data_IF_015894674192
#
_entry.id   IF_015894674192
#
_cell.length_a   1.000
_cell.length_b   1.000
_cell.length_c   1.000
_cell.angle_alpha   90.00
_cell.angle_beta   90.00
_cell.angle_gamma   90.00
#
_symmetry.space_group_name_H-M   'P 1'
#
loop_
_entity.id
_entity.type
_entity.pdbx_description
1 polymer ?
#
# COMPACT_ATOMS: atom_id res chain seq x y z
N UNK A 1 18.52 7.87 16.07
CA UNK A 1 17.86 6.25 15.54
C UNK A 1 19.08 5.47 15.24
N UNK A 2 19.03 4.18 15.66
CA UNK A 2 20.35 2.93 15.63
C UNK A 2 20.14 2.92 14.45
N UNK A 3 21.76 1.72 13.83
CA UNK A 3 21.26 1.36 12.26
C UNK A 3 20.55 0.68 11.99
N UNK A 4 19.83 -0.31 12.90
CA UNK A 4 18.29 -1.07 11.90
C UNK A 4 17.45 -0.09 11.65
N UNK A 5 17.05 0.89 12.89
CA UNK A 5 16.00 2.17 12.68
C UNK A 5 16.56 2.55 11.13
N UNK A 6 17.68 3.28 10.90
CA UNK A 6 18.18 3.51 9.89
C UNK A 6 17.95 3.30 8.78
N UNK A 7 18.27 1.87 8.51
CA UNK A 7 18.16 0.80 7.39
C UNK A 7 16.48 0.65 6.92
N UNK A 8 15.79 0.71 7.97
CA UNK A 8 13.90 -0.12 7.89
C UNK A 8 14.04 1.77 7.10
N UNK A 9 14.00 2.69 7.67
CA UNK A 9 13.66 4.38 7.05
C UNK A 9 14.13 4.23 5.86
N UNK A 10 14.87 3.66 4.97
CA UNK A 10 15.80 3.48 4.04
C UNK A 10 14.69 2.60 3.17
N UNK A 11 14.26 1.65 3.33
CA UNK A 11 13.79 0.84 2.78
C UNK A 11 12.09 1.06 2.46
N UNK A 12 11.15 1.55 3.47
CA UNK A 12 10.16 1.74 3.72
C UNK A 12 9.64 3.26 3.26
N UNK A 13 10.68 3.66 3.38
CA UNK A 13 10.16 5.29 2.65
C UNK A 13 11.74 5.95 1.76
N UNK A 14 12.33 5.13 1.26
CA UNK A 14 13.10 5.66 0.57
C UNK A 14 14.01 6.64 0.94
N UNK A 15 14.17 7.35 2.16
CA UNK A 15 15.18 8.49 2.52
C UNK A 15 15.95 8.32 3.59
N UNK A 16 17.33 8.37 2.93
CA UNK A 16 18.72 8.66 3.52
C UNK A 16 18.85 9.63 4.64
N UNK A 17 17.65 10.78 4.61
CA UNK A 17 17.79 11.86 5.70
C UNK A 17 16.15 12.17 5.97
N UNK A 18 15.90 12.92 7.04
CA UNK A 18 14.89 13.58 7.28
C UNK A 18 14.24 14.34 6.37
N UNK A 19 13.08 14.12 5.49
CA UNK A 19 12.36 14.24 4.37
C UNK A 19 12.66 15.91 4.61
N UNK A 20 12.45 16.62 3.66
CA UNK A 20 11.79 17.90 3.38
C UNK A 20 10.26 18.11 3.19
N UNK A 21 9.77 19.06 4.24
CA UNK A 21 8.25 19.47 3.97
C UNK A 21 7.57 18.63 5.52
N UNK A 22 6.45 18.32 5.48
CA UNK A 22 5.59 18.16 7.04
C UNK A 22 5.81 16.24 6.88
N UNK A 23 6.34 15.74 8.23
CA UNK A 23 6.46 14.68 8.69
C UNK A 23 6.38 14.55 9.80
N UNK A 24 5.59 12.83 10.30
CA UNK A 24 6.31 12.50 11.84
C UNK A 24 6.46 10.86 11.61
N UNK A 25 7.82 10.78 11.98
CA UNK A 25 8.52 9.41 12.30
C UNK A 25 7.98 8.87 13.09
N UNK A 26 7.76 7.69 13.70
CA UNK A 26 7.11 6.82 14.71
C UNK A 26 8.17 5.78 14.75
N UNK A 27 9.03 5.86 16.00
CA UNK A 27 9.68 4.52 16.43
C UNK A 27 8.98 4.07 17.56
N UNK A 28 8.82 2.54 17.86
CA UNK A 28 8.47 2.05 18.62
C UNK A 28 7.35 2.11 19.76
N UNK A 29 6.41 2.47 18.44
CA UNK A 29 5.18 3.28 19.50
C UNK A 29 4.89 5.10 20.01
N UNK A 30 6.15 5.48 19.65
CA UNK A 30 5.97 6.90 19.64
C UNK A 30 6.26 7.32 18.81
N UNK A 31 5.89 8.64 18.54
CA UNK A 31 6.43 9.79 17.54
C UNK A 31 7.61 10.59 17.98
N UNK A 32 8.70 9.86 16.60
CA UNK A 32 10.14 10.30 17.60
C UNK A 32 10.65 11.83 16.82
N UNK A 33 10.07 12.07 15.48
CA UNK A 33 10.44 13.51 15.35
C UNK A 33 9.31 14.03 14.30
N UNK A 34 8.58 15.13 14.53
CA UNK A 34 7.66 15.73 13.46
C UNK A 34 7.95 17.13 13.14
N UNK A 35 7.64 17.48 11.67
CA UNK A 35 7.59 18.88 11.75
C UNK A 35 6.10 19.05 10.58
N UNK A 36 5.94 20.02 11.18
CA UNK A 36 4.89 20.92 9.96
C UNK A 36 5.14 22.03 9.17
N UNK A 37 4.49 22.17 8.47
CA UNK A 37 4.23 23.54 7.05
C UNK A 37 3.58 24.60 7.31
N UNK A 38 3.56 25.58 6.79
CA UNK A 38 2.45 26.63 6.46
C UNK A 38 1.45 25.96 6.35
N UNK A 39 1.51 24.82 5.28
CA UNK A 39 0.24 24.66 4.85
C UNK A 39 -0.68 23.27 5.35
N UNK A 40 0.47 22.32 5.94
CA UNK A 40 0.65 21.30 6.42
C UNK A 40 0.46 21.16 7.88
N UNK A 41 -0.70 20.78 8.63
CA UNK A 41 -0.92 20.44 9.95
C UNK A 41 -0.68 19.04 10.43
N UNK A 42 -0.33 18.83 11.33
CA UNK A 42 -0.02 17.49 11.98
C UNK A 42 -0.38 17.61 13.29
N UNK A 43 -1.54 16.54 14.36
CA UNK A 43 -1.69 17.19 15.53
C UNK A 43 -1.94 15.99 15.75
N UNK A 44 -1.53 15.65 17.25
CA UNK A 44 -1.75 14.36 17.71
C UNK A 44 -2.91 14.45 18.31
N UNK A 45 -4.06 12.82 18.19
CA UNK A 45 -5.01 12.62 18.59
C UNK A 45 -5.32 12.60 19.53
N UNK A 46 -6.18 12.67 20.66
CA UNK A 46 -6.75 12.77 21.98
C UNK A 46 -7.46 11.50 22.34
N UNK A 47 -8.68 11.10 21.64
CA UNK A 47 -9.21 9.82 22.02
C UNK A 47 -8.63 8.43 21.94
N UNK A 48 -7.45 8.52 20.77
CA UNK A 48 -7.01 7.19 20.39
C UNK A 48 -5.24 7.22 19.89
N UNK A 49 -4.89 6.42 19.72
CA UNK A 49 -2.74 6.78 19.20
C UNK A 49 -3.49 6.79 17.94
N UNK A 50 -2.52 8.03 17.34
CA UNK A 50 -2.22 8.53 16.24
C UNK A 50 -2.33 9.78 15.92
N UNK A 51 -2.68 10.01 14.66
CA UNK A 51 -2.42 11.60 14.21
C UNK A 51 -3.86 12.42 13.20
N UNK A 52 -3.97 13.35 13.11
CA UNK A 52 -4.71 13.87 12.60
C UNK A 52 -3.84 14.77 11.58
N UNK A 53 -3.65 14.68 10.02
CA UNK A 53 -3.16 15.24 8.93
C UNK A 53 -4.01 16.46 8.25
N UNK A 54 -4.01 17.78 8.51
CA UNK A 54 -4.94 18.77 7.72
C UNK A 54 -3.71 19.48 6.47
N UNK A 55 -4.58 19.02 5.31
CA UNK A 55 -3.53 19.87 4.30
C UNK A 55 -4.61 21.22 3.72
N UNK A 56 -4.43 22.33 3.88
CA UNK A 56 -4.83 23.62 3.70
C UNK A 56 -5.64 23.74 2.29
N UNK A 57 -6.64 24.09 1.37
CA UNK A 57 -6.89 24.09 0.29
C UNK A 57 -6.11 24.67 -0.73
N UNK A 58 -6.23 24.57 -1.96
CA UNK A 58 -4.68 25.13 -2.88
C UNK A 58 -3.09 24.55 -2.27
N UNK A 59 -2.72 23.73 -1.62
CA UNK A 59 -1.78 22.92 -0.98
C UNK A 59 -1.66 22.32 -2.40
N UNK A 60 -0.37 22.71 -3.27
CA UNK A 60 0.47 22.08 -4.44
C UNK A 60 1.89 21.80 -3.95
N UNK A 61 2.15 20.94 -4.68
CA UNK A 61 4.04 20.63 -4.82
C UNK A 61 4.52 20.11 -4.02
N UNK A 62 3.67 19.64 -2.41
CA UNK A 62 4.33 19.55 -1.16
C UNK A 62 3.80 17.87 -0.99
N UNK A 63 4.84 17.32 0.06
CA UNK A 63 4.53 16.00 0.75
C UNK A 63 4.64 15.68 1.97
N UNK A 64 3.80 14.57 2.62
CA UNK A 64 3.73 14.49 3.96
C UNK A 64 4.57 12.88 4.10
N UNK A 65 5.23 13.05 5.03
CA UNK A 65 6.34 11.48 5.44
C UNK A 65 5.79 11.22 6.99
N UNK A 66 5.38 9.95 6.32
CA UNK A 66 4.49 9.00 8.06
C UNK A 66 5.52 8.01 8.39
N UNK A 67 6.53 7.68 8.22
CA UNK A 67 7.39 6.05 8.15
C UNK A 67 6.97 5.83 9.98
N UNK A 68 6.79 4.73 9.97
CA UNK A 68 6.84 3.92 11.40
C UNK A 68 7.47 2.94 11.20
N UNK A 69 8.47 2.67 12.09
CA UNK A 69 9.39 1.40 12.71
C UNK A 69 9.76 1.15 14.38
N UNK A 70 9.37 -0.10 13.69
CA UNK A 70 9.58 -1.17 14.88
C UNK A 70 10.60 -2.01 15.19
N UNK A 71 11.62 -1.67 16.07
CA UNK A 71 12.95 -2.32 16.19
C UNK A 71 12.40 -3.52 17.72
N UNK A 72 11.81 -2.76 18.51
CA UNK A 72 11.34 -3.49 19.68
C UNK A 72 10.66 -4.69 19.42
N UNK A 73 10.85 -6.19 19.72
CA UNK A 73 10.53 -7.35 19.83
C UNK A 73 9.41 -7.41 21.14
N UNK A 74 8.46 -8.16 20.43
CA UNK A 74 6.71 -7.88 21.28
C UNK A 74 5.92 -6.92 21.24
N UNK A 75 6.37 -5.93 20.15
CA UNK A 75 5.39 -4.45 20.82
C UNK A 75 4.46 -4.80 19.79
N UNK A 76 3.27 -4.67 19.82
CA UNK A 76 2.05 -4.58 19.08
C UNK A 76 1.15 -3.36 19.24
N UNK A 77 0.72 -2.90 18.45
CA UNK A 77 0.41 -1.17 18.09
C UNK A 77 -0.64 -0.99 17.18
N UNK A 78 -1.61 -0.46 17.52
CA UNK A 78 -3.09 0.02 16.47
C UNK A 78 -2.52 1.29 16.49
N UNK A 79 -2.86 2.12 15.26
CA UNK A 79 -2.16 4.03 15.11
C UNK A 79 -3.75 3.96 13.79
N UNK A 80 -3.93 5.06 14.66
CA UNK A 80 -5.03 5.57 13.60
C UNK A 80 -4.29 7.16 13.23
N UNK A 81 -4.73 7.29 11.61
CA UNK A 81 -4.07 8.64 10.79
C UNK A 81 -4.98 8.97 9.95
N UNK A 82 -6.41 10.18 10.41
CA UNK A 82 -6.74 10.57 9.32
C UNK A 82 -5.82 11.78 8.48
N UNK A 83 -6.38 11.65 7.32
CA UNK A 83 -5.78 12.70 6.41
C UNK A 83 -7.09 13.67 5.71
N UNK A 84 -6.71 14.84 6.05
CA UNK A 84 -7.89 15.66 5.93
C UNK A 84 -7.62 16.37 4.94
N UNK A 85 -8.00 16.19 3.20
CA UNK A 85 -7.21 16.92 2.07
C UNK A 85 -8.00 18.06 1.60
N UNK A 86 -7.92 19.83 2.23
CA UNK A 86 -8.84 20.61 1.46
C UNK A 86 -9.04 20.45 -0.36
N UNK A 87 -9.55 21.46 -0.75
CA UNK A 87 -10.07 21.84 -1.93
C UNK A 87 -9.02 22.23 -3.28
N UNK A 88 -8.82 21.79 -4.36
CA UNK A 88 -7.65 22.40 -5.24
C UNK A 88 -6.02 21.68 -4.27
N UNK A 89 -6.17 20.72 -4.18
CA UNK A 89 -4.46 20.34 -3.41
C UNK A 89 -4.22 19.53 -4.91
N UNK A 90 -2.79 19.19 -4.57
CA UNK A 90 -1.89 18.47 -5.27
C UNK A 90 -0.02 18.11 -4.66
N UNK A 91 -0.45 16.80 -3.86
CA UNK A 91 0.31 16.41 -2.98
C UNK A 91 0.49 15.27 -3.22
N UNK A 92 1.17 14.51 -2.36
CA UNK A 92 2.45 13.43 -2.02
C UNK A 92 2.53 12.99 -0.78
N UNK A 93 2.18 11.99 -0.57
CA UNK A 93 1.53 11.35 1.04
C UNK A 93 2.75 10.01 0.95
N UNK A 94 3.90 9.90 1.30
CA UNK A 94 4.72 8.86 1.78
C UNK A 94 4.39 8.46 2.89
N UNK A 95 4.19 7.03 3.06
CA UNK A 95 3.68 6.04 4.04
C UNK A 95 4.64 4.90 4.48
N UNK A 96 5.26 4.70 5.10
CA UNK A 96 6.13 3.03 5.01
C UNK A 96 6.27 2.62 6.43
N UNK A 97 6.10 1.07 6.83
CA UNK A 97 6.18 0.50 7.87
C UNK A 97 7.22 -0.77 7.98
N UNK A 98 8.22 -0.44 8.65
CA UNK A 98 9.04 -1.26 8.83
C UNK A 98 9.22 -1.81 10.46
N UNK A 99 9.41 -3.12 10.20
CA UNK A 99 9.04 -4.13 11.32
C UNK A 99 10.84 -5.02 11.67
N UNK A 100 11.55 -4.94 12.36
CA UNK A 100 12.68 -5.50 12.34
C UNK A 100 12.30 -6.16 14.06
N UNK A 101 12.74 -8.13 14.00
CA UNK A 101 12.08 -8.30 15.01
C UNK A 101 13.15 -9.90 14.90
N UNK A 102 13.94 -9.63 16.01
CA UNK A 102 15.23 -10.05 16.66
C UNK A 102 14.71 -11.47 17.76
N UNK A 103 13.29 -11.16 18.33
CA UNK A 103 13.26 -11.78 19.57
C UNK A 103 12.37 -13.19 19.47
N UNK A 104 11.75 -13.67 20.92
CA UNK A 104 10.95 -15.05 20.33
C UNK A 104 9.61 -14.97 19.95
N UNK A 105 9.67 -13.25 20.59
CA UNK A 105 7.84 -12.90 20.89
C UNK A 105 7.09 -11.95 19.41
N UNK A 106 6.19 -12.07 19.16
CA UNK A 106 5.39 -11.82 17.85
C UNK A 106 5.42 -10.06 18.20
N UNK A 107 5.19 -9.40 16.96
CA UNK A 107 6.29 -8.24 16.91
C UNK A 107 4.83 -7.56 15.12
N UNK A 108 3.32 -6.59 16.05
CA UNK A 108 2.54 -6.45 15.17
C UNK A 108 2.45 -4.62 15.14
N UNK A 109 1.98 -4.22 14.14
CA UNK A 109 1.83 -2.97 13.54
C UNK A 109 0.38 -3.25 12.74
N UNK A 110 -0.82 -2.19 13.21
CA UNK A 110 -1.78 -2.04 12.78
C UNK A 110 -2.27 -0.73 12.56
N UNK A 111 -1.67 -0.02 10.78
CA UNK A 111 -1.83 1.09 10.72
C UNK A 111 -3.09 1.13 10.13
N UNK A 112 -4.57 2.33 10.59
CA UNK A 112 -5.45 2.72 9.88
C UNK A 112 -5.46 4.03 9.86
N UNK A 113 -5.69 4.00 8.05
CA UNK A 113 -5.26 5.16 7.09
C UNK A 113 -7.00 5.82 6.92
N UNK A 114 -7.37 6.87 7.11
CA UNK A 114 -8.16 7.58 6.81
C UNK A 114 -8.28 8.88 5.65
N UNK A 115 -8.89 8.63 4.37
CA UNK A 115 -8.39 9.47 3.77
C UNK A 115 -9.72 10.20 3.26
N UNK A 116 -9.82 11.72 3.45
CA UNK A 116 -11.00 12.67 2.49
C UNK A 116 -10.47 13.20 2.06
N UNK A 117 -10.92 13.40 0.78
CA UNK A 117 -10.67 14.36 -0.31
C UNK A 117 -11.25 14.93 -1.01
N UNK A 118 -11.07 16.29 -0.46
CA UNK A 118 -12.30 17.41 -1.43
C UNK A 118 -11.55 18.02 -2.68
N UNK A 119 -12.63 18.48 -3.09
CA UNK A 119 -13.41 18.43 -4.59
C UNK A 119 -11.56 18.85 -5.24
N UNK A 120 -11.61 18.94 -6.31
CA UNK A 120 -10.62 18.35 -7.05
C UNK A 120 -9.19 18.52 -6.86
N UNK A 121 -9.08 18.01 -6.24
CA UNK A 121 -7.78 17.56 -5.49
C UNK A 121 -7.14 16.45 -5.82
N UNK A 122 -5.72 16.44 -6.17
CA UNK A 122 -5.04 15.29 -6.47
C UNK A 122 -3.82 14.96 -5.37
N UNK A 123 -4.33 13.59 -5.43
CA UNK A 123 -3.61 12.99 -3.65
C UNK A 123 -2.92 11.43 -4.97
N UNK A 124 -1.49 11.74 -4.40
CA UNK A 124 -0.59 10.60 -4.84
C UNK A 124 -0.34 10.17 -3.05
N UNK A 125 -0.97 8.46 -3.29
CA UNK A 125 -0.34 7.90 -1.72
C UNK A 125 0.29 6.82 -2.03
N UNK A 126 1.82 6.57 -1.58
CA UNK A 126 2.85 5.64 -1.25
C UNK A 126 2.98 5.04 0.23
N UNK A 127 2.42 3.78 -0.21
CA UNK A 127 2.63 2.77 1.24
C UNK A 127 3.59 1.62 1.02
N UNK A 128 4.67 1.74 1.99
CA UNK A 128 5.73 0.38 1.77
C UNK A 128 5.72 -0.49 2.57
N UNK A 129 5.60 -1.85 2.86
CA UNK A 129 5.84 -2.68 3.81
C UNK A 129 7.10 -3.59 3.74
N UNK A 130 7.85 -3.28 4.97
CA UNK A 130 8.79 -4.31 4.70
C UNK A 130 9.27 -4.54 6.64
N UNK A 131 9.88 -6.06 6.51
CA UNK A 131 10.08 -6.93 7.60
C UNK A 131 11.75 -7.41 7.55
N UNK A 132 12.35 -7.38 8.41
CA UNK A 132 13.26 -8.19 8.67
C UNK A 132 13.80 -8.37 10.23
N UNK A 133 14.91 -9.12 10.22
CA UNK A 133 15.34 -10.15 11.51
C UNK A 133 15.58 -11.60 11.55
N UNK A 134 16.09 -11.92 12.27
CA UNK A 134 16.70 -13.37 12.68
C UNK A 134 16.12 -14.15 13.84
N UNK A 135 14.68 -13.04 14.51
CA UNK A 135 14.33 -13.95 15.46
C UNK A 135 13.41 -14.65 15.14
N UNK A 136 12.22 -15.71 16.22
CA UNK A 136 11.62 -16.70 15.86
C UNK A 136 10.14 -15.56 16.38
N UNK A 137 10.07 -14.93 16.71
CA UNK A 137 8.77 -14.18 16.56
C UNK A 137 8.18 -13.70 15.55
N UNK A 138 6.84 -13.59 15.24
CA UNK A 138 6.13 -13.30 13.66
C UNK A 138 6.60 -11.44 13.36
N UNK A 139 6.20 -11.08 12.56
CA UNK A 139 6.02 -9.75 11.53
C UNK A 139 4.76 -9.71 11.08
N UNK A 140 3.43 -8.96 12.26
CA UNK A 140 2.44 -8.88 11.57
C UNK A 140 2.13 -7.93 11.41
N UNK A 141 1.46 -7.49 9.97
CA UNK A 141 1.51 -6.12 10.00
C UNK A 141 -0.18 -5.88 9.03
N UNK A 142 -0.88 -5.61 9.64
CA UNK A 142 -2.47 -5.02 8.85
C UNK A 142 -3.03 -3.60 8.79
N UNK A 143 -2.33 -3.02 7.71
CA UNK A 143 -2.72 -1.36 7.19
C UNK A 143 -4.19 -1.88 6.98
N UNK A 144 -5.28 -0.99 7.15
CA UNK A 144 -6.20 -0.38 6.93
C UNK A 144 -6.19 1.11 5.90
N UNK A 145 -6.80 1.15 4.86
CA UNK A 145 -6.91 2.17 4.09
C UNK A 145 -8.48 2.86 3.71
N UNK A 146 -8.91 3.71 4.32
CA UNK A 146 -10.14 4.01 4.09
C UNK A 146 -10.17 5.08 3.11
N UNK A 147 -10.97 5.48 2.12
CA UNK A 147 -10.94 6.62 0.95
C UNK A 147 -12.21 6.93 0.87
N UNK A 148 -12.30 8.28 0.94
CA UNK A 148 -13.51 9.07 0.20
C UNK A 148 -13.00 9.86 -0.17
N UNK A 149 -13.53 9.89 -1.48
CA UNK A 149 -13.25 11.19 -2.52
C UNK A 149 -14.84 12.28 -3.18
N UNK A 150 -14.18 13.36 -3.27
CA UNK A 150 -15.38 14.60 -3.46
C UNK A 150 -15.39 14.69 -4.70
N UNK A 151 -16.02 15.45 -5.08
CA UNK A 151 -16.17 15.86 -6.40
C UNK A 151 -14.86 16.46 -7.21
N UNK A 152 -14.59 15.85 -8.41
CA UNK A 152 -13.43 16.01 -8.94
C UNK A 152 -12.13 15.40 -9.07
N UNK A 153 -12.59 14.82 -7.24
CA UNK A 153 -11.02 14.84 -6.52
C UNK A 153 -10.48 13.07 -7.65
N UNK A 154 -8.93 12.88 -7.29
CA UNK A 154 -8.68 12.20 -7.89
C UNK A 154 -7.46 11.36 -6.84
N UNK A 155 -7.19 10.39 -6.53
CA UNK A 155 -6.28 9.58 -5.91
C UNK A 155 -5.53 8.14 -6.43
N UNK A 156 -4.40 8.86 -6.45
CA UNK A 156 -3.28 7.49 -6.84
C UNK A 156 -2.56 6.64 -5.46
N UNK A 157 -2.81 5.40 -5.67
CA UNK A 157 -2.54 4.89 -4.50
C UNK A 157 -1.59 3.67 -4.93
N UNK A 158 -0.20 3.44 -4.58
CA UNK A 158 0.77 2.47 -4.86
C UNK A 158 1.04 1.89 -3.32
N UNK A 159 0.79 0.73 -3.30
CA UNK A 159 0.63 0.05 -2.25
C UNK A 159 1.92 -1.47 -2.26
N UNK A 160 3.07 -1.53 -1.75
CA UNK A 160 3.94 -2.23 -1.77
C UNK A 160 3.98 -3.00 -0.51
N UNK A 161 4.09 -4.58 -0.42
CA UNK A 161 4.97 -5.64 0.53
C UNK A 161 6.18 -6.12 -0.28
N UNK A 162 6.95 -5.41 0.18
CA UNK A 162 8.78 -5.67 0.01
C UNK A 162 9.37 -7.19 0.15
N UNK A 163 9.26 -7.30 1.81
CA UNK A 163 9.65 -8.67 2.15
C UNK A 163 9.44 -8.55 3.12
N UNK A 164 9.73 -10.03 3.66
CA UNK A 164 9.76 -10.11 5.16
C UNK A 164 8.69 -9.97 6.34
N UNK A 165 7.65 -9.99 5.78
CA UNK A 165 5.97 -10.09 6.53
C UNK A 165 5.86 -11.33 6.65
N UNK A 166 5.27 -11.80 7.89
CA UNK A 166 4.90 -13.17 8.13
C UNK A 166 3.80 -13.19 7.97
N UNK A 167 2.75 -12.81 8.40
CA UNK A 167 1.02 -12.52 8.29
C UNK A 167 0.58 -10.93 7.76
N UNK A 168 -0.13 -10.84 6.94
CA UNK A 168 -0.67 -9.67 6.36
C UNK A 168 -2.36 -9.96 5.87
N UNK A 169 -2.96 -8.68 7.00
CA UNK A 169 -4.50 -8.84 6.42
C UNK A 169 -4.76 -7.32 5.94
N UNK A 170 -4.34 -6.99 4.85
CA UNK A 170 -4.61 -5.86 4.30
C UNK A 170 -5.80 -5.38 3.26
N UNK A 171 -6.24 -4.44 3.89
CA UNK A 171 -7.85 -3.64 3.49
C UNK A 171 -7.83 -2.17 2.96
N UNK A 172 -7.64 -2.08 1.53
CA UNK A 172 -8.56 -1.01 0.83
C UNK A 172 -9.88 -0.83 0.65
N UNK A 173 -10.63 0.55 1.06
CA UNK A 173 -11.99 0.84 0.72
C UNK A 173 -12.25 1.97 -0.06
N UNK A 174 -12.45 2.23 -1.00
CA UNK A 174 -12.43 3.39 -1.49
C UNK A 174 -14.12 3.68 -1.78
N UNK A 175 -14.42 4.46 -1.55
CA UNK A 175 -15.68 5.53 -1.71
C UNK A 175 -16.09 6.32 -2.94
N UNK A 176 -16.31 6.40 -4.04
CA UNK A 176 -16.33 7.50 -4.63
C UNK A 176 -17.34 7.59 -4.91
N UNK A 177 -17.83 9.23 -4.00
CA UNK A 177 -19.38 10.05 -4.20
C UNK A 177 -19.25 10.77 -5.08
N UNK A 178 -17.98 11.63 -5.13
CA UNK A 178 -18.24 12.92 -6.09
C UNK A 178 -17.90 12.59 -7.36
N UNK A 179 -18.88 13.86 -8.21
CA UNK A 179 -19.08 13.30 -9.45
C UNK A 179 -17.62 13.86 -9.94
N UNK A 180 -17.37 12.92 -11.16
CA UNK A 180 -16.19 13.16 -12.09
C UNK A 180 -14.57 12.60 -11.02
N UNK A 181 -15.19 12.19 -9.67
CA UNK A 181 -14.02 11.36 -9.25
C UNK A 181 -12.90 10.38 -9.56
N UNK A 182 -12.34 10.08 -9.47
CA UNK A 182 -11.30 8.74 -9.97
C UNK A 182 -10.37 8.16 -9.09
N UNK A 183 -10.08 6.99 -9.09
CA UNK A 183 -8.99 6.61 -8.20
C UNK A 183 -8.17 5.31 -9.10
N UNK A 184 -6.62 5.25 -9.23
CA UNK A 184 -5.83 4.33 -9.57
C UNK A 184 -4.95 3.93 -8.36
N UNK A 185 -4.96 2.58 -8.24
CA UNK A 185 -4.24 1.54 -7.68
C UNK A 185 -3.80 0.43 -7.88
N UNK A 186 -2.65 0.51 -7.83
CA UNK A 186 -1.78 -0.43 -8.18
C UNK A 186 -1.03 -1.37 -6.99
N UNK A 187 -1.09 -2.15 -6.35
CA UNK A 187 -1.27 -2.88 -5.54
C UNK A 187 0.02 -4.19 -5.70
N UNK A 188 1.27 -4.33 -4.84
CA UNK A 188 1.94 -5.28 -5.27
C UNK A 188 2.67 -5.97 -3.97
N UNK A 189 2.58 -7.24 -4.13
CA UNK A 189 2.82 -7.90 -3.20
C UNK A 189 4.22 -9.28 -3.36
N UNK A 190 5.14 -9.35 -2.81
CA UNK A 190 6.01 -10.64 -2.62
C UNK A 190 6.00 -10.69 -1.24
N UNK A 191 5.76 -12.77 -1.94
CA UNK A 191 5.90 -13.48 -0.11
C UNK A 191 6.86 -14.65 -0.70
N UNK A 192 7.59 -15.05 0.46
CA UNK A 192 8.28 -16.32 0.36
C UNK A 192 8.17 -16.78 1.92
N UNK A 193 8.63 -17.88 1.92
CA UNK A 193 9.17 -19.28 2.89
C UNK A 193 7.28 -19.54 2.96
N UNK A 194 7.02 -19.16 4.77
CA UNK A 194 5.89 -19.26 5.11
C UNK A 194 4.74 -18.62 4.95
N UNK A 195 5.24 -17.31 4.23
CA UNK A 195 4.48 -15.98 4.71
C UNK A 195 2.93 -16.23 4.02
N UNK A 196 2.05 -15.63 4.62
CA UNK A 196 0.63 -15.71 4.33
C UNK A 196 0.26 -14.15 4.05
N UNK A 197 -0.68 -13.92 3.29
CA UNK A 197 -0.80 -12.44 2.71
C UNK A 197 -2.32 -12.48 2.44
N UNK A 198 -3.04 -11.40 2.52
CA UNK A 198 -4.30 -11.35 2.39
C UNK A 198 -4.32 -9.90 2.16
N UNK A 199 -4.99 -9.37 0.64
CA UNK A 199 -5.28 -8.02 0.23
C UNK A 199 -6.96 -7.95 0.27
N UNK A 200 -7.65 -7.48 0.54
CA UNK A 200 -8.90 -6.77 0.51
C UNK A 200 -8.98 -5.36 -0.34
N UNK A 201 -9.46 -5.53 -1.48
CA UNK A 201 -9.48 -4.32 -2.40
C UNK A 201 -11.02 -3.56 -2.71
N UNK A 202 -11.25 -2.89 -2.29
CA UNK A 202 -13.01 -2.53 -2.70
C UNK A 202 -13.20 -1.36 -3.12
N UNK A 203 -13.59 -1.09 -4.49
CA UNK A 203 -14.23 0.22 -4.62
C UNK A 203 -15.15 0.15 -4.97
N UNK A 204 -16.37 1.56 -4.55
CA UNK A 204 -17.66 2.02 -4.61
C UNK A 204 -17.49 2.78 -6.20
N UNK A 205 -18.38 2.89 -7.06
CA UNK A 205 -18.46 3.67 -7.97
C UNK A 205 -19.49 4.34 -7.69
N UNK A 206 -19.80 6.09 -6.81
CA UNK A 206 -21.21 5.92 -6.36
C UNK A 206 -22.00 7.13 -7.31
N UNK A 207 -21.42 7.60 -8.21
CA UNK A 207 -21.53 9.01 -9.01
C UNK A 207 -20.98 8.91 -10.07
N UNK A 208 -22.03 9.70 -11.41
CA UNK A 208 -21.70 10.38 -12.38
C UNK A 208 -20.57 10.38 -12.54
N UNK A 209 -20.03 10.05 -13.70
CA UNK A 209 -18.44 10.00 -14.22
C UNK A 209 -17.14 9.57 -13.46
N UNK A 210 -17.78 8.80 -12.47
CA UNK A 210 -16.57 8.28 -11.99
C UNK A 210 -15.99 7.03 -12.34
N UNK A 211 -14.49 6.78 -11.93
CA UNK A 211 -13.49 6.18 -12.58
C UNK A 211 -12.97 4.94 -11.36
N UNK A 212 -12.17 3.73 -11.73
CA UNK A 212 -11.04 3.40 -10.87
C UNK A 212 -10.28 2.54 -12.08
N UNK A 213 -9.14 2.57 -11.74
CA UNK A 213 -8.18 1.54 -12.55
C UNK A 213 -7.28 0.58 -11.55
N UNK A 214 -7.21 -0.57 -11.05
CA UNK A 214 -6.91 -1.09 -10.08
C UNK A 214 -6.35 -2.42 -10.75
N UNK A 215 -4.91 -2.42 -10.64
CA UNK A 215 -3.84 -3.33 -10.89
C UNK A 215 -3.20 -3.76 -9.70
N UNK A 216 -3.33 -5.26 -9.31
CA UNK A 216 -2.83 -5.95 -8.47
C UNK A 216 -1.86 -7.38 -8.73
N UNK A 217 -0.58 -7.01 -8.86
CA UNK A 217 0.50 -7.87 -8.94
C UNK A 217 1.22 -8.51 -7.73
N UNK A 218 0.98 -10.11 -7.63
CA UNK A 218 1.56 -10.67 -6.99
C UNK A 218 2.36 -11.77 -7.29
N UNK A 219 3.49 -11.93 -6.40
CA UNK A 219 4.53 -13.29 -6.52
C UNK A 219 5.17 -14.20 -5.68
N UNK A 220 4.14 -15.19 -5.57
CA UNK A 220 4.39 -16.29 -4.70
C UNK A 220 5.47 -17.33 -4.76
N UNK A 221 6.48 -17.39 -3.95
CA UNK A 221 7.52 -18.06 -3.78
C UNK A 221 7.71 -19.11 -2.67
N UNK A 222 7.81 -20.41 -2.75
CA UNK A 222 8.23 -21.09 -1.74
C UNK A 222 6.66 -22.12 -1.11
N UNK A 223 6.65 -22.03 -0.25
CA UNK A 223 5.63 -22.87 0.85
C UNK A 223 4.33 -21.13 1.00
N UNK A 224 5.02 -20.17 0.56
CA UNK A 224 4.09 -19.29 0.78
C UNK A 224 2.75 -18.85 0.24
N UNK A 225 1.52 -18.35 0.99
CA UNK A 225 0.19 -17.94 0.21
C UNK A 225 -0.41 -16.76 0.21
N UNK A 226 -0.93 -16.33 -1.02
CA UNK A 226 -1.44 -15.01 -1.17
C UNK A 226 -2.74 -15.08 -1.85
N UNK A 227 -3.70 -14.30 -0.90
CA UNK A 227 -5.10 -14.71 -1.18
C UNK A 227 -5.08 -12.85 -1.80
N UNK A 228 -6.27 -12.36 -3.04
CA UNK A 228 -6.27 -11.12 -3.36
C UNK A 228 -7.98 -10.86 -3.72
N UNK A 229 -8.58 -10.61 -2.80
CA UNK A 229 -10.08 -10.31 -2.95
C UNK A 229 -10.49 -9.03 -3.80
N UNK A 230 -10.67 -8.83 -5.03
CA UNK A 230 -11.16 -7.21 -5.93
C UNK A 230 -12.59 -6.97 -6.06
N UNK A 231 -12.85 -6.29 -5.39
CA UNK A 231 -14.48 -5.72 -5.36
C UNK A 231 -14.61 -4.28 -6.07
N UNK A 232 -15.27 -4.58 -7.48
CA UNK A 232 -15.86 -3.41 -7.52
C UNK A 232 -17.01 -3.08 -7.92
N UNK A 233 -18.09 -1.95 -7.16
CA UNK A 233 -19.07 -2.12 -7.48
C UNK A 233 -19.49 -1.02 -8.16
N UNK A 234 -20.08 -0.83 -9.44
CA UNK A 234 -20.59 0.31 -10.42
C UNK A 234 -22.04 0.87 -10.25
N UNK A 235 -22.54 1.65 -9.17
CA UNK A 235 -23.42 2.34 -8.54
C UNK A 235 -23.92 3.54 -9.25
N UNK A 236 -23.39 3.86 -10.42
CA UNK A 236 -23.99 4.93 -11.14
C UNK A 236 -23.22 4.83 -12.68
N UNK A 237 -23.44 5.97 -13.91
CA UNK A 237 -22.61 5.77 -14.69
C UNK A 237 -21.37 6.02 -14.73
N UNK A 238 -20.53 5.11 -15.05
CA UNK A 238 -18.96 4.57 -14.91
C UNK A 238 -18.49 4.05 -15.33
N UNK A 239 -17.02 4.08 -14.98
CA UNK A 239 -15.70 2.73 -15.43
C UNK A 239 -15.28 2.50 -14.75
N UNK A 240 -15.08 0.70 -14.59
CA UNK A 240 -13.94 0.67 -13.51
C UNK A 240 -13.65 -0.57 -14.40
N UNK A 241 -12.13 -0.63 -13.99
CA UNK A 241 -11.03 -1.38 -14.74
C UNK A 241 -10.49 -2.14 -13.67
N UNK A 242 -10.15 -3.62 -13.46
CA UNK A 242 -9.40 -4.71 -12.78
C UNK A 242 -8.68 -5.29 -13.66
N UNK A 243 -7.35 -5.28 -13.11
CA UNK A 243 -6.05 -6.40 -13.69
C UNK A 243 -5.07 -6.99 -12.55
N UNK A 244 -5.55 -8.29 -12.39
CA UNK A 244 -4.55 -9.38 -11.45
C UNK A 244 -4.01 -9.87 -11.77
N UNK A 245 -2.61 -9.82 -12.00
CA UNK A 245 -1.43 -10.79 -12.47
C UNK A 245 -1.05 -11.28 -11.42
N UNK A 246 0.04 -12.47 -11.86
CA UNK A 246 0.45 -13.41 -10.32
C UNK A 246 1.14 -14.26 -11.19
N UNK A 247 2.90 -14.47 -10.46
CA UNK A 247 3.44 -15.52 -11.11
C UNK A 247 3.84 -16.59 -9.40
N UNK A 248 3.25 -17.85 -9.73
CA UNK A 248 3.69 -18.86 -8.68
C UNK A 248 4.95 -19.81 -9.29
N UNK A 249 5.79 -19.16 -7.86
CA UNK A 249 6.76 -20.62 -7.96
C UNK A 249 6.92 -21.68 -6.88
N UNK A 250 8.02 -22.59 -6.73
CA UNK A 250 7.31 -23.41 -6.08
C UNK A 250 6.24 -24.09 -5.38
N UNK A 251 5.87 -24.28 -4.20
CA UNK A 251 4.59 -24.88 -3.91
C UNK A 251 3.43 -23.22 -3.46
N UNK A 252 4.59 -22.31 -3.61
CA UNK A 252 3.01 -21.51 -3.91
C UNK A 252 1.97 -21.40 -4.36
N UNK A 253 1.30 -20.97 -3.43
CA UNK A 253 -0.28 -20.51 -3.79
C UNK A 253 -0.76 -19.00 -3.76
N UNK A 254 -1.24 -18.75 -4.60
CA UNK A 254 -2.27 -17.70 -5.00
C UNK A 254 -4.12 -17.79 -5.36
N UNK A 255 -4.23 -17.40 -4.25
CA UNK A 255 -5.98 -17.23 -4.58
C UNK A 255 -6.10 -15.78 -5.13
N UNK A 256 -6.93 -15.67 -6.08
CA UNK A 256 -7.57 -14.52 -6.64
C UNK A 256 -9.28 -14.34 -7.00
N UNK A 257 -10.04 -13.25 -5.91
CA UNK A 257 -11.33 -13.60 -5.91
C UNK A 257 -11.92 -11.97 -6.44
N UNK A 258 -12.16 -12.08 -7.72
CA UNK A 258 -12.56 -10.92 -8.32
C UNK A 258 -14.26 -10.96 -8.38
N UNK A 259 -14.51 -9.87 -8.02
CA UNK A 259 -16.12 -9.46 -8.30
C UNK A 259 -16.84 -8.40 -8.96
N UNK A 260 -17.44 -8.20 -9.93
CA UNK A 260 -18.13 -7.12 -10.29
C UNK A 260 -19.51 -6.56 -10.32
N UNK A 261 -20.07 -5.57 -9.62
CA UNK A 261 -21.16 -5.87 -9.52
C UNK A 261 -21.95 -4.50 -9.89
N UNK A 262 -22.62 -4.15 -11.14
CA UNK A 262 -22.94 -3.23 -11.86
C UNK A 262 -24.34 -3.21 -11.63
N UNK A 263 -25.01 -2.18 -10.71
CA UNK A 263 -26.69 -1.46 -10.55
C UNK A 263 -26.88 -0.78 -11.12
N UNK A 264 -26.42 0.18 -12.05
CA UNK A 264 -26.72 1.12 -13.24
C UNK A 264 -26.23 0.30 -14.69
N UNK A 265 -27.59 0.80 -15.70
CA UNK A 265 -27.15 -0.10 -16.92
C UNK A 265 -25.82 0.64 -17.34
N UNK A 266 -25.48 1.45 -17.47
CA UNK A 266 -24.50 2.57 -17.94
C UNK A 266 -23.35 2.47 -17.05
N UNK A 267 -22.90 1.63 -16.55
CA UNK A 267 -22.03 1.04 -15.84
C UNK A 267 -20.89 0.45 -16.73
N UNK A 268 -19.62 0.60 -17.10
CA UNK A 268 -18.77 -0.36 -18.07
C UNK A 268 -18.21 -1.13 -16.81
N UNK A 269 -18.15 -2.13 -16.36
CA UNK A 269 -16.74 -2.73 -15.81
C UNK A 269 -16.14 -4.25 -16.03
N UNK A 270 -14.57 -4.15 -16.15
CA UNK A 270 -13.57 -5.26 -16.71
C UNK A 270 -13.42 -5.59 -15.78
N UNK A 271 -12.94 -6.85 -15.67
CA UNK A 271 -11.94 -7.03 -15.21
C UNK A 271 -10.96 -8.68 -15.60
N UNK A 272 -9.91 -8.48 -15.64
CA UNK A 272 -8.58 -9.78 -16.63
C UNK A 272 -7.68 -9.98 -15.09
N UNK A 273 -7.66 -11.51 -15.32
CA UNK A 273 -6.57 -12.01 -14.58
C UNK A 273 -5.92 -13.36 -15.03
N UNK A 274 -4.71 -13.20 -14.38
CA UNK A 274 -3.60 -14.28 -14.92
C UNK A 274 -2.74 -14.37 -14.17
N UNK A 275 -2.82 -15.87 -13.84
CA UNK A 275 -1.91 -16.55 -12.85
C UNK A 275 -0.95 -17.55 -13.70
N UNK A 276 0.44 -17.13 -13.36
CA UNK A 276 1.10 -18.27 -14.05
C UNK A 276 2.43 -18.39 -13.51
N UNK A 277 3.33 -19.38 -14.64
CA UNK A 277 5.08 -19.45 -13.70
C UNK A 277 5.75 -18.26 -14.17
N UNK A 278 6.78 -17.86 -14.37
CA UNK A 278 7.65 -17.35 -14.96
C UNK A 278 8.21 -17.81 -16.50
N UNK A 279 7.81 -17.29 -17.48
CA UNK A 279 8.26 -17.46 -18.29
C UNK A 279 10.02 -18.33 -18.74
N UNK A 280 9.96 -19.69 -18.76
CA UNK A 280 11.08 -19.60 -19.21
C UNK A 280 11.84 -19.18 -20.54
N UNK A 281 11.46 -19.41 -21.51
CA UNK A 281 12.25 -18.52 -22.92
C UNK A 281 12.49 -16.82 -21.97
N UNK A 282 12.05 -16.25 -21.08
CA UNK A 282 12.90 -15.25 -20.39
C UNK A 282 14.02 -15.40 -19.67
N UNK A 283 13.39 -16.29 -18.67
CA UNK A 283 14.79 -16.63 -17.85
C UNK A 283 15.96 -17.57 -18.48
N UNK A 284 15.96 -18.31 -20.07
CA UNK A 284 16.83 -18.85 -20.83
C UNK A 284 17.50 -17.70 -21.19
N UNK A 285 16.74 -16.32 -21.86
CA UNK A 285 17.64 -15.53 -22.47
C UNK A 285 18.17 -14.63 -21.50
N UNK A 286 17.81 -14.56 -20.15
CA UNK A 286 18.87 -13.52 -19.27
C UNK A 286 19.95 -14.53 -18.68
N UNK A 287 19.78 -15.98 -18.75
CA UNK A 287 21.02 -16.78 -18.44
C UNK A 287 21.60 -16.79 -19.71
N UNK A 288 21.34 -16.96 -20.82
CA UNK A 288 22.22 -16.89 -22.01
C UNK A 288 23.28 -15.61 -22.12
N UNK A 289 22.62 -14.54 -21.08
CA UNK A 289 23.68 -13.07 -21.06
C UNK A 289 24.18 -13.41 -19.96
N UNK A 290 25.15 -14.16 -19.13
CA UNK A 290 25.83 -14.60 -18.40
C UNK A 290 25.03 -14.18 -16.77
N UNK A 291 24.05 -14.39 -16.57
CA UNK A 291 23.05 -13.93 -15.29
C UNK A 291 22.62 -15.94 -14.94
N UNK A 292 23.27 -15.83 -13.31
CA UNK A 292 22.90 -16.97 -13.10
C UNK A 292 21.20 -17.68 -12.84
N UNK A 293 20.46 -18.50 -12.83
CA UNK A 293 19.14 -19.03 -12.76
C UNK A 293 18.70 -17.74 -11.72
N UNK A 294 19.24 -17.89 -10.72
CA UNK A 294 18.50 -17.29 -9.45
C UNK A 294 18.62 -15.69 -9.89
N UNK A 295 20.00 -15.36 -10.22
CA UNK A 295 19.53 -13.58 -10.98
C UNK A 295 18.81 -13.37 -12.02
N UNK A 296 18.67 -14.19 -12.48
CA UNK A 296 17.86 -14.48 -13.99
C UNK A 296 16.33 -14.33 -13.28
N UNK A 297 16.02 -14.62 -12.87
CA UNK A 297 14.45 -14.70 -11.28
C UNK A 297 14.19 -13.47 -10.55
N UNK A 298 15.28 -13.36 -10.13
CA UNK A 298 15.03 -11.68 -9.21
C UNK A 298 15.23 -10.84 -10.14
N UNK A 299 15.45 -10.48 -11.58
CA UNK A 299 15.49 -9.57 -12.58
C UNK A 299 14.28 -9.18 -13.19
N UNK A 300 13.29 -11.05 -13.29
CA UNK A 300 12.28 -10.83 -14.14
C UNK A 300 10.77 -10.38 -13.17
N UNK A 301 11.07 -10.71 -11.41
CA UNK A 301 10.24 -10.60 -10.46
C UNK A 301 10.37 -9.27 -10.40
N UNK A 302 11.55 -8.48 -10.13
CA UNK A 302 12.07 -7.13 -10.42
C UNK A 302 11.06 -6.33 -11.14
N UNK A 303 11.17 -6.93 -12.20
CA UNK A 303 10.67 -6.25 -13.16
C UNK A 303 8.91 -6.15 -13.49
N UNK A 304 8.12 -7.42 -13.05
CA UNK A 304 7.21 -7.79 -12.99
C UNK A 304 6.40 -6.73 -12.06
N UNK A 305 7.14 -6.78 -10.57
CA UNK A 305 6.58 -5.72 -9.68
C UNK A 305 6.98 -4.13 -9.53
N UNK A 306 7.78 -3.96 -10.95
CA UNK A 306 8.23 -2.25 -11.30
C UNK A 306 6.87 -1.54 -11.53
#
# INVERSE_FOLDING_TARGET
>A
MDSIEKSLLKEVAALDALPVGAYNIRTNGKSSARNTTANIDIISKTDKSGIDIIIKPGTKNQSVHIPVIISQTGLQELVYNDFFIGEDCDVTIVAGCGISNCGGEDSKHDGIHSFHVDKNSKVRYIEKHYGEGTGTGKRLMNPTTLIELEEGAHMELETSQIAGINDTVRITRANLSGKGSSIVIHDKILTEGDQNAKAELSVELNAENTSCDLISRGVAKEESVQQVDIKIDGNAPCNGHAECDSIIMDKGVIIATPQLKATNVDAALIHEAAIGKIAGEQLMKLMTMGLSEKEAEEMIIKGFLR
#
